data_IF_256003001413
#
_entry.id   IF_256003001413
#
_cell.length_a   1.000
_cell.length_b   1.000
_cell.length_c   1.000
_cell.angle_alpha   90.00
_cell.angle_beta   90.00
_cell.angle_gamma   90.00
#
_symmetry.space_group_name_H-M   'P 1'
#
loop_
_entity.id
_entity.type
_entity.pdbx_description
1 polymer ?
#
# COMPACT_ATOMS: atom_id res chain seq x y z
N UNK A 1 0.98 1.98 -11.46
CA UNK A 1 -0.17 1.08 -11.87
C UNK A 1 -1.37 1.40 -12.58
N UNK A 2 -1.94 0.06 -13.26
CA UNK A 2 -2.55 0.18 -14.51
C UNK A 2 -3.85 0.55 -13.84
N UNK A 3 -5.04 0.70 -14.60
CA UNK A 3 -6.06 1.19 -14.06
C UNK A 3 -7.18 -0.24 -13.90
N UNK A 4 -6.55 -0.99 -14.33
CA UNK A 4 -6.90 -2.31 -14.86
C UNK A 4 -6.98 -3.21 -13.22
N UNK A 5 -5.83 -2.82 -12.60
CA UNK A 5 -5.51 -3.68 -11.54
C UNK A 5 -6.04 -2.74 -10.39
N UNK A 6 -6.28 -1.34 -10.41
CA UNK A 6 -6.60 -0.81 -9.38
C UNK A 6 -8.29 -1.07 -9.22
N UNK A 7 -8.99 -1.26 -10.42
CA UNK A 7 -10.43 -1.48 -10.31
C UNK A 7 -10.53 -3.11 -9.80
N UNK A 8 -9.79 -4.27 -9.86
CA UNK A 8 -9.47 -5.26 -9.72
C UNK A 8 -9.25 -5.26 -8.16
N UNK A 9 -8.27 -4.70 -7.73
CA UNK A 9 -8.25 -4.32 -6.54
C UNK A 9 -9.16 -4.20 -5.19
N UNK A 10 -9.56 -2.87 -5.42
CA UNK A 10 -11.27 -2.31 -5.89
C UNK A 10 -12.32 -3.02 -5.14
N UNK A 11 -12.62 -4.09 -6.17
CA UNK A 11 -13.80 -5.09 -6.08
C UNK A 11 -13.57 -6.18 -5.61
N UNK A 12 -12.34 -6.59 -5.34
CA UNK A 12 -12.07 -7.65 -4.54
C UNK A 12 -11.82 -6.82 -3.10
N UNK A 13 -11.77 -5.93 -2.58
CA UNK A 13 -11.51 -5.14 -1.14
C UNK A 13 -10.33 -5.40 -1.05
N UNK A 14 -8.68 -5.48 -1.75
CA UNK A 14 -7.58 -5.75 -1.32
C UNK A 14 -6.81 -4.13 -0.94
N UNK A 15 -6.26 -4.12 0.18
CA UNK A 15 -6.00 -2.77 0.53
C UNK A 15 -4.47 -2.74 -0.32
N UNK A 16 -4.18 -1.97 -0.73
CA UNK A 16 -3.05 -1.94 -1.30
C UNK A 16 -2.00 -0.51 -0.90
N UNK A 17 -1.01 -0.98 0.14
CA UNK A 17 -0.29 0.06 0.85
C UNK A 17 1.07 0.67 -0.14
N UNK A 18 0.75 2.10 -0.37
CA UNK A 18 1.78 2.38 -1.66
C UNK A 18 2.71 3.13 -0.38
N UNK A 19 3.91 2.57 -0.63
CA UNK A 19 4.95 3.08 0.67
C UNK A 19 6.69 3.11 -0.46
N UNK A 20 7.62 4.10 0.31
CA UNK A 20 8.88 4.27 -0.48
C UNK A 20 9.77 3.33 -0.04
N UNK A 21 10.19 2.77 -1.11
CA UNK A 21 11.19 1.18 -0.92
C UNK A 21 12.86 1.96 -0.54
N UNK A 22 12.87 3.21 -0.98
CA UNK A 22 14.16 3.79 -0.38
C UNK A 22 14.46 3.80 1.18
N UNK A 23 13.68 3.99 1.68
CA UNK A 23 13.35 4.36 3.08
C UNK A 23 13.66 2.92 3.61
N UNK A 24 14.59 2.29 4.25
CA UNK A 24 14.92 1.08 4.97
C UNK A 24 13.32 0.90 5.86
N UNK A 25 13.64 2.04 6.60
CA UNK A 25 12.77 2.04 8.24
C UNK A 25 11.25 1.80 7.31
N UNK A 26 10.99 1.74 6.48
CA UNK A 26 9.17 1.95 5.91
C UNK A 26 8.69 0.67 5.86
N UNK A 27 9.50 -0.16 5.39
CA UNK A 27 9.25 -1.67 5.79
C UNK A 27 8.52 -2.32 7.08
N UNK A 28 9.56 -1.47 8.22
CA UNK A 28 9.68 -2.44 9.59
C UNK A 28 7.94 -0.91 10.51
N UNK A 29 7.92 0.25 10.03
CA UNK A 29 7.05 0.93 9.98
C UNK A 29 5.91 0.16 9.84
N UNK A 30 5.51 -0.15 8.85
CA UNK A 30 4.33 -0.57 7.89
C UNK A 30 3.99 -2.02 8.98
N UNK A 31 4.80 -2.65 8.54
CA UNK A 31 4.93 -4.00 9.54
C UNK A 31 4.23 -3.45 11.16
N UNK A 32 4.71 -2.63 11.54
CA UNK A 32 4.74 -2.51 13.17
C UNK A 32 3.27 -1.24 13.17
N UNK A 33 2.25 -1.35 11.94
CA UNK A 33 1.03 -0.67 11.86
C UNK A 33 1.20 1.11 12.20
N UNK A 34 2.70 1.66 12.02
CA UNK A 34 2.46 3.31 11.56
C UNK A 34 1.86 3.14 10.58
N UNK A 35 1.62 4.19 10.42
CA UNK A 35 0.52 5.41 8.84
C UNK A 35 1.59 5.88 8.09
N UNK A 36 2.80 4.95 7.40
CA UNK A 36 3.64 5.44 6.44
C UNK A 36 3.21 4.57 5.41
N UNK A 37 3.26 5.84 4.01
CA UNK A 37 2.47 5.60 2.94
C UNK A 37 1.26 5.89 2.64
N UNK A 38 0.47 5.63 1.53
CA UNK A 38 -0.63 5.64 1.29
C UNK A 38 -1.86 4.57 1.24
N UNK A 39 -2.57 4.13 1.86
CA UNK A 39 -3.43 2.82 1.89
C UNK A 39 -4.74 3.19 1.41
N UNK A 40 -4.54 2.81 -0.05
CA UNK A 40 -6.12 2.74 -0.77
C UNK A 40 -6.91 1.45 -0.06
N UNK A 41 -7.95 2.27 0.23
CA UNK A 41 -9.08 0.48 0.40
C UNK A 41 -10.49 0.96 -0.74
#
# INVERSE_FOLDING_TARGET
>A
MDATALTLARDHGLPINVFNVNNHSALKDIICGKKVGTLIS
#
